data_IF_450320494893
#
_entry.id   IF_450320494893
#
_cell.length_a   1.000
_cell.length_b   1.000
_cell.length_c   1.000
_cell.angle_alpha   90.00
_cell.angle_beta   90.00
_cell.angle_gamma   90.00
#
_symmetry.space_group_name_H-M   'P 1'
#
loop_
_entity.id
_entity.type
_entity.pdbx_description
1 polymer ?
#
# COMPACT_ATOMS: atom_id res chain seq x y z
N UNK A 1 -13.15 -8.11 0.96
CA UNK A 1 -13.03 -6.58 1.22
C UNK A 1 -13.54 -5.86 2.65
N UNK A 2 -12.09 -5.30 3.06
CA UNK A 2 -12.20 -4.90 4.79
C UNK A 2 -12.33 -3.56 4.62
N UNK A 3 -12.99 -2.85 5.67
CA UNK A 3 -12.28 -1.39 6.30
C UNK A 3 -11.22 -1.14 7.37
N UNK A 4 -10.29 -0.10 6.88
CA UNK A 4 -9.06 -0.28 7.57
C UNK A 4 -8.84 1.12 7.83
N UNK A 5 -8.65 1.58 9.13
CA UNK A 5 -8.04 2.69 9.61
C UNK A 5 -6.37 2.45 9.01
N UNK A 6 -5.82 3.73 8.80
CA UNK A 6 -4.34 4.40 8.26
C UNK A 6 -4.13 5.20 9.16
N UNK A 7 -2.87 5.13 10.34
CA UNK A 7 -2.30 6.08 10.73
C UNK A 7 -1.70 7.14 9.89
N UNK A 8 -1.92 8.22 10.57
CA UNK A 8 -0.86 9.67 9.63
C UNK A 8 0.47 9.01 9.90
N UNK A 9 1.21 9.70 8.69
CA UNK A 9 2.03 9.58 8.69
C UNK A 9 3.52 9.98 9.01
N UNK A 10 4.33 9.21 9.45
CA UNK A 10 5.71 9.62 10.71
C UNK A 10 6.48 10.28 9.91
N UNK A 11 7.77 10.62 10.63
CA UNK A 11 8.60 11.58 10.10
C UNK A 11 9.09 10.59 8.40
N UNK A 12 9.75 11.27 7.65
CA UNK A 12 9.94 10.51 5.99
C UNK A 12 8.70 9.68 5.76
N UNK A 13 7.55 9.78 5.71
CA UNK A 13 6.56 8.98 5.30
C UNK A 13 5.74 10.15 4.31
N UNK A 14 4.81 9.42 3.41
CA UNK A 14 4.05 10.47 2.84
C UNK A 14 2.74 9.29 2.57
N UNK A 15 1.40 9.78 2.91
CA UNK A 15 0.02 9.45 2.91
C UNK A 15 -0.16 9.52 1.44
N UNK A 16 -0.91 8.27 0.62
CA UNK A 16 -1.39 8.89 -0.26
C UNK A 16 -2.79 8.49 -0.14
N UNK A 17 -3.68 9.92 -1.01
CA UNK A 17 -4.95 9.57 -1.44
C UNK A 17 -5.13 8.12 -3.10
N UNK A 18 -5.25 6.97 -2.93
CA UNK A 18 -5.42 6.05 -4.04
C UNK A 18 -6.03 6.42 -5.17
N UNK A 19 -5.91 6.21 -6.46
CA UNK A 19 -6.70 6.47 -7.33
C UNK A 19 -7.16 5.35 -7.96
N UNK A 20 -6.19 4.55 -8.29
CA UNK A 20 -6.27 3.17 -8.90
C UNK A 20 -4.81 2.47 -8.84
N UNK A 21 -4.46 1.20 -8.62
CA UNK A 21 -3.58 0.34 -8.24
C UNK A 21 -4.23 -0.84 -9.92
N UNK A 22 -3.00 -0.76 -10.20
CA UNK A 22 -2.37 -2.16 -11.29
C UNK A 22 -2.59 -3.39 -10.37
N UNK A 23 -2.48 -4.65 -11.20
CA UNK A 23 -2.72 -5.99 -10.60
C UNK A 23 -1.98 -6.65 -11.44
N UNK A 24 -0.74 -7.44 -10.57
CA UNK A 24 0.55 -8.11 -11.28
C UNK A 24 0.14 -9.84 -10.85
N UNK A 25 0.93 -10.45 -11.74
CA UNK A 25 1.17 -11.75 -11.07
C UNK A 25 1.68 -12.11 -10.15
N UNK A 26 2.30 -10.87 -9.60
CA UNK A 26 3.55 -11.08 -8.07
C UNK A 26 2.02 -11.24 -6.82
N UNK A 27 1.11 -9.82 -6.81
CA UNK A 27 0.35 -10.17 -6.32
C UNK A 27 -0.35 -11.38 -6.57
N UNK A 28 -0.91 -12.17 -7.24
CA UNK A 28 -1.33 -13.57 -7.16
C UNK A 28 -0.58 -14.41 -6.55
N UNK A 29 0.88 -14.32 -7.10
CA UNK A 29 1.85 -15.12 -6.65
C UNK A 29 1.84 -15.17 -5.34
N UNK A 30 1.84 -14.10 -4.30
CA UNK A 30 1.64 -14.23 -3.00
C UNK A 30 0.46 -14.78 -2.33
N UNK A 31 -0.68 -14.71 -3.38
CA UNK A 31 -2.37 -15.03 -2.75
C UNK A 31 -1.89 -16.76 -2.76
N UNK A 32 -1.21 -17.14 -4.02
CA UNK A 32 -1.35 -18.96 -4.27
C UNK A 32 0.06 -19.32 -3.14
N UNK A 33 0.79 -18.85 -2.52
CA UNK A 33 2.21 -19.40 -2.26
C UNK A 33 3.06 -19.11 -2.31
N UNK A 34 3.58 -19.10 -3.90
CA UNK A 34 4.74 -19.30 -4.45
C UNK A 34 5.71 -18.07 -4.15
N UNK A 35 4.95 -17.01 -3.70
CA UNK A 35 5.97 -15.89 -2.87
C UNK A 35 5.17 -16.02 -1.22
N UNK A 36 5.79 -15.99 -0.53
CA UNK A 36 5.91 -16.11 0.92
C UNK A 36 5.47 -14.80 2.04
N UNK A 37 4.34 -14.21 2.08
CA UNK A 37 4.32 -13.05 2.96
C UNK A 37 3.02 -13.35 3.85
N UNK A 38 3.29 -13.36 5.36
CA UNK A 38 2.77 -13.72 6.33
C UNK A 38 1.28 -12.88 6.53
N UNK A 39 0.22 -13.65 6.61
CA UNK A 39 -1.20 -13.36 6.28
C UNK A 39 -1.87 -12.73 7.98
N UNK A 40 -2.32 -11.78 8.02
CA UNK A 40 -3.24 -11.13 6.87
C UNK A 40 -1.99 -9.92 6.56
N UNK A 41 -2.12 -9.97 4.93
CA UNK A 41 -1.54 -9.07 4.29
C UNK A 41 -2.62 -8.36 3.15
N UNK A 42 -1.63 -7.13 2.79
CA UNK A 42 -3.13 -6.19 1.83
C UNK A 42 -1.65 -6.38 0.72
N UNK A 43 -2.33 -6.63 -0.38
CA UNK A 43 -1.52 -6.57 -1.45
C UNK A 43 -1.82 -5.13 -2.30
N UNK A 44 -1.33 -5.12 -3.95
CA UNK A 44 -0.72 -4.21 -4.80
C UNK A 44 0.38 -3.74 -4.55
N UNK A 45 1.48 -3.08 -5.95
CA UNK A 45 2.38 -2.44 -5.76
C UNK A 45 2.39 -1.48 -6.89
N UNK A 46 1.61 -1.74 -7.79
CA UNK A 46 1.41 -0.81 -8.85
C UNK A 46 0.35 0.67 -8.88
N UNK A 47 0.72 1.09 -7.86
CA UNK A 47 -0.47 2.31 -7.48
C UNK A 47 0.02 3.84 -7.55
N UNK A 48 -1.45 4.50 -8.04
CA UNK A 48 -1.22 5.86 -8.62
C UNK A 48 -1.93 6.39 -7.75
N UNK A 49 -1.86 7.62 -7.36
CA UNK A 49 -2.75 8.72 -6.50
C UNK A 49 -1.95 10.10 -6.36
N UNK A 50 -2.57 10.64 -5.02
CA UNK A 50 -2.30 12.00 -5.13
C UNK A 50 -1.54 11.97 -3.33
N UNK A 51 -0.57 13.00 -3.06
CA UNK A 51 -0.44 13.01 -1.66
C UNK A 51 -1.29 13.66 -1.01
N UNK A 52 -2.13 13.43 0.38
CA UNK A 52 -3.11 13.98 1.15
C UNK A 52 -2.13 14.56 2.23
N UNK A 53 -1.43 13.54 2.53
CA UNK A 53 -0.81 14.81 3.75
C UNK A 53 0.91 14.38 3.59
N UNK A 54 1.71 14.86 3.86
CA UNK A 54 3.66 14.92 4.30
C UNK A 54 3.95 14.58 5.75
N UNK A 55 4.69 13.41 6.16
CA UNK A 55 5.05 13.91 7.51
C UNK A 55 6.24 14.72 7.79
N UNK A 56 6.56 14.89 8.83
CA UNK A 56 8.30 16.02 8.61
C UNK A 56 9.23 15.62 8.42
N UNK A 57 9.62 16.39 7.76
CA UNK A 57 11.02 16.27 7.20
C UNK A 57 11.11 15.49 5.68
N UNK A 58 10.05 15.33 5.31
CA UNK A 58 9.88 15.16 3.78
C UNK A 58 9.99 16.39 2.78
N UNK A 59 10.81 16.21 2.30
CA UNK A 59 11.21 17.30 0.98
C UNK A 59 11.15 17.12 -0.21
#
# INVERSE_FOLDING_TARGET
VEELTVDPPKAGEVLLRMVASGVCHSDLSVVTGTIYYDPPVVLGHEGAGFVAEVGPDVT
#
